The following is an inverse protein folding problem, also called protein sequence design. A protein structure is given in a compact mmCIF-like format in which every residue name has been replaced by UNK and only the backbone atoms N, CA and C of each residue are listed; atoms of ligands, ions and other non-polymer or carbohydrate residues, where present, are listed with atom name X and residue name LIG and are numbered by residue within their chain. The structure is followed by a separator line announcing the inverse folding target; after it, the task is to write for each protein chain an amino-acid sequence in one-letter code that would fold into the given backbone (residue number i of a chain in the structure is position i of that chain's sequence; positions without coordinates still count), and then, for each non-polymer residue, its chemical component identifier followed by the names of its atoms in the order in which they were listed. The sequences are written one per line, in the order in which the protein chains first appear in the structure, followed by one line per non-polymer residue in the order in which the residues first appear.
data_IF_416696413301
#
_entry.id   IF_416696413301
#
_cell.length_a   1.000
_cell.length_b   1.000
_cell.length_c   1.000
_cell.angle_alpha   90.00
_cell.angle_beta   90.00
_cell.angle_gamma   90.00
#
_symmetry.space_group_name_H-M   'P 1'
#
loop_
_entity.id
_entity.type
_entity.pdbx_description
1 polymer ?
#
# COMPACT_ATOMS: atom_id res chain seq x y z
N UNK A 1 -5.67 -1.80 29.64
CA UNK A 1 -5.84 -1.07 28.75
C UNK A 1 -6.82 -1.01 28.59
N UNK A 2 -7.49 0.47 28.41
CA UNK A 2 -8.71 0.89 27.64
C UNK A 2 -9.40 0.55 26.52
N UNK A 3 -9.83 -0.14 26.10
CA UNK A 3 -10.51 -0.93 24.52
C UNK A 3 -10.77 0.48 23.54
N UNK A 4 -10.09 0.19 22.61
CA UNK A 4 -10.37 1.24 21.68
C UNK A 4 -11.99 1.46 21.15
N UNK A 5 -11.83 2.68 20.75
CA UNK A 5 -13.52 2.78 20.53
C UNK A 5 -13.99 2.47 18.64
N UNK A 6 -14.83 1.90 18.17
CA UNK A 6 -14.66 1.42 17.08
C UNK A 6 -16.15 2.51 16.78
N UNK A 7 -16.34 3.51 15.97
CA UNK A 7 -17.61 3.87 15.07
C UNK A 7 -17.60 3.14 13.82
N UNK A 8 -18.92 3.30 14.31
CA UNK A 8 -20.00 1.93 12.72
C UNK A 8 -20.80 2.76 11.80
N UNK A 9 -21.43 2.43 10.94
CA UNK A 9 -22.22 2.81 9.99
C UNK A 9 -22.44 2.07 8.86
N UNK A 10 -23.77 1.51 8.60
CA UNK A 10 -24.08 0.37 7.62
C UNK A 10 -24.26 1.25 6.30
N UNK A 11 -24.97 0.75 5.14
CA UNK A 11 -25.27 0.55 4.10
C UNK A 11 -26.54 1.85 3.42
N UNK A 12 -27.62 1.30 4.16
CA UNK A 12 -28.89 2.38 4.27
C UNK A 12 -28.65 3.77 4.13
N UNK A 13 -29.05 4.10 3.03
CA UNK A 13 -29.19 5.46 2.49
C UNK A 13 -30.12 5.94 3.24
N UNK A 14 -30.05 7.59 3.73
CA UNK A 14 -31.12 8.29 4.26
C UNK A 14 -31.87 9.50 4.15
N UNK A 15 -33.06 9.97 3.91
CA UNK A 15 -33.30 11.74 3.08
C UNK A 15 -32.18 12.39 3.75
N UNK A 16 -31.30 12.41 4.63
CA UNK A 16 -30.51 13.12 5.01
C UNK A 16 -29.29 12.79 4.83
N UNK A 17 -28.82 12.43 3.85
CA UNK A 17 -27.53 11.83 3.06
C UNK A 17 -27.41 10.70 2.55
N UNK A 18 -26.50 10.66 1.71
CA UNK A 18 -25.62 9.13 1.10
C UNK A 18 -24.24 9.26 1.57
N UNK A 19 -24.45 7.92 1.38
CA UNK A 19 -22.68 6.96 1.83
C UNK A 19 -21.73 7.86 2.38
N UNK A 20 -21.69 8.55 1.20
CA UNK A 20 -20.07 9.75 1.29
C UNK A 20 -20.28 10.67 3.18
N UNK A 21 -21.73 11.06 3.02
CA UNK A 21 -22.10 12.27 3.93
C UNK A 21 -22.36 10.97 5.11
N UNK A 22 -22.50 10.32 5.14
CA UNK A 22 -22.05 9.35 6.20
C UNK A 22 -21.22 8.85 6.98
N UNK A 23 -20.34 8.72 6.09
CA UNK A 23 -18.65 8.73 6.23
C UNK A 23 -18.42 9.87 6.55
N UNK A 24 -18.54 11.08 6.31
CA UNK A 24 -17.86 12.32 7.07
C UNK A 24 -18.10 12.46 8.60
N UNK A 25 -19.83 12.23 8.52
CA UNK A 25 -20.12 12.33 9.82
C UNK A 25 -19.67 11.24 11.18
N UNK A 26 -19.50 10.17 10.45
CA UNK A 26 -18.66 8.94 10.93
C UNK A 26 -17.41 9.41 11.92
N UNK A 27 -16.63 10.00 9.91
CA UNK A 27 -15.11 10.64 11.09
C UNK A 27 -15.22 11.38 12.03
N UNK A 28 -15.85 12.58 11.77
CA UNK A 28 -16.37 13.56 12.78
C UNK A 28 -16.91 13.30 14.14
N UNK A 29 -17.62 12.51 14.14
CA UNK A 29 -18.23 11.51 15.34
C UNK A 29 -17.16 10.77 16.20
N UNK A 30 -16.19 10.54 15.24
CA UNK A 30 -14.85 9.78 15.45
C UNK A 30 -13.50 10.56 16.27
N UNK A 31 -14.02 11.44 16.20
CA UNK A 31 -12.96 12.83 16.68
C UNK A 31 -11.88 13.39 15.86
N UNK A 32 -12.25 13.37 14.82
CA UNK A 32 -10.57 13.75 13.60
C UNK A 32 -11.03 15.03 13.31
N UNK A 33 -11.74 15.83 14.16
CA UNK A 33 -11.74 16.83 14.30
C UNK A 33 -10.82 17.64 15.47
N UNK A 34 -10.39 16.84 16.33
CA UNK A 34 -9.71 16.94 17.37
C UNK A 34 -7.95 17.01 17.10
N UNK A 35 -7.75 16.44 15.38
CA UNK A 35 -6.16 15.93 15.10
C UNK A 35 -6.02 17.60 14.49
N UNK A 36 -5.21 18.42 14.74
CA UNK A 36 -4.60 19.49 14.26
C UNK A 36 -3.84 19.10 12.60
N UNK A 37 -4.86 19.44 11.75
CA UNK A 37 -4.19 19.65 10.67
C UNK A 37 -4.07 20.66 9.52
N UNK A 38 -4.11 22.05 10.12
CA UNK A 38 -4.06 23.09 10.02
C UNK A 38 -2.20 23.43 9.02
N UNK A 39 -2.28 23.79 7.43
CA UNK A 39 -1.35 23.63 6.97
C UNK A 39 -0.37 22.33 7.08
N UNK A 40 -0.93 20.96 7.39
CA UNK A 40 -0.36 19.69 7.05
C UNK A 40 -0.37 19.00 6.21
N UNK A 41 0.71 18.10 5.62
CA UNK A 41 0.94 17.29 4.68
C UNK A 41 0.06 15.91 5.02
N UNK A 42 -1.53 15.41 4.89
CA UNK A 42 -2.38 14.63 4.75
C UNK A 42 -1.72 13.50 3.96
N UNK A 43 -1.13 12.38 3.99
CA UNK A 43 -1.46 11.01 3.57
C UNK A 43 -2.65 10.10 3.38
N UNK A 44 -3.60 10.11 2.66
CA UNK A 44 -4.77 9.11 2.16
C UNK A 44 -4.31 7.91 1.91
N UNK A 45 -3.57 7.15 2.66
CA UNK A 45 -2.75 5.97 1.66
C UNK A 45 -4.42 4.56 1.78
N UNK A 46 -4.35 4.44 0.25
CA UNK A 46 -5.26 3.43 0.06
C UNK A 46 -4.74 2.21 -1.38
N UNK A 47 -5.49 1.65 -1.77
CA UNK A 47 -5.04 0.64 -2.91
C UNK A 47 -5.96 1.14 -4.11
N UNK A 48 -5.20 1.57 -4.97
CA UNK A 48 -5.97 1.51 -6.03
C UNK A 48 -6.95 1.04 -7.17
N UNK A 49 -6.99 0.00 -6.77
CA UNK A 49 -7.36 -1.20 -7.63
C UNK A 49 -6.38 -2.06 -8.11
N UNK A 50 -6.52 -3.40 -9.18
CA UNK A 50 -5.83 -3.97 -9.93
C UNK A 50 -6.18 -3.55 -11.24
N UNK A 51 -5.31 -3.44 -12.26
CA UNK A 51 -6.00 -3.59 -13.60
C UNK A 51 -6.86 -4.49 -13.80
N UNK A 52 -8.14 -3.82 -14.72
CA UNK A 52 -9.20 -4.67 -15.06
C UNK A 52 -9.86 -5.36 -13.64
N UNK A 53 -9.53 -5.09 -12.74
CA UNK A 53 -10.36 -5.54 -11.22
C UNK A 53 -11.38 -4.15 -11.17
N UNK A 54 -12.16 -4.38 -10.57
CA UNK A 54 -13.80 -3.68 -10.11
C UNK A 54 -14.02 -3.76 -8.63
N UNK A 55 -12.83 -4.35 -7.90
CA UNK A 55 -13.51 -4.38 -6.41
C UNK A 55 -12.42 -3.44 -5.80
N UNK A 56 -12.59 -2.87 -5.66
CA UNK A 56 -11.43 -1.38 -4.78
C UNK A 56 -13.17 -0.49 -4.20
N UNK A 57 -12.24 0.27 -3.29
CA UNK A 57 -13.12 1.20 -2.98
C UNK A 57 -12.93 2.33 -3.96
N UNK A 58 -14.24 3.21 -4.24
CA UNK A 58 -14.40 4.04 -5.05
C UNK A 58 -14.55 5.65 -4.64
N UNK A 59 -13.56 6.33 -6.01
CA UNK A 59 -12.98 7.73 -5.71
C UNK A 59 -13.87 8.40 -4.58
N UNK A 60 -15.23 8.35 -4.75
CA UNK A 60 -16.15 8.92 -4.02
C UNK A 60 -15.62 8.98 -2.12
N UNK A 61 -15.40 8.19 -2.41
CA UNK A 61 -14.57 7.73 -1.06
C UNK A 61 -13.59 8.45 -0.44
N UNK A 62 -12.84 8.67 -1.32
CA UNK A 62 -11.35 8.95 -1.06
C UNK A 62 -11.45 10.53 -0.81
N UNK A 63 -12.68 11.60 -1.92
CA UNK A 63 -13.37 12.42 -2.14
C UNK A 63 -13.74 12.92 -0.75
N UNK A 64 -14.72 12.32 -0.17
CA UNK A 64 -14.96 12.80 1.26
C UNK A 64 -13.89 12.63 2.27
N UNK A 65 -13.01 11.66 2.42
CA UNK A 65 -11.86 11.79 3.01
C UNK A 65 -11.31 12.91 3.16
N UNK A 66 -10.61 13.17 1.48
CA UNK A 66 -9.41 14.92 1.41
C UNK A 66 -10.69 15.63 1.67
N UNK A 67 -12.10 15.80 1.74
CA UNK A 67 -12.79 17.12 2.16
C UNK A 67 -13.13 17.45 3.72
N UNK A 68 -12.88 16.38 3.88
CA UNK A 68 -12.98 16.89 5.67
C UNK A 68 -11.61 16.88 5.97
N UNK A 69 -10.41 16.35 5.63
CA UNK A 69 -9.19 16.69 6.11
C UNK A 69 -9.17 18.55 5.19
N UNK A 70 -9.14 18.68 3.94
CA UNK A 70 -9.25 20.27 3.66
C UNK A 70 -10.38 21.17 4.93
N UNK A 71 -11.49 20.46 5.32
CA UNK A 71 -12.35 21.24 5.89
C UNK A 71 -11.60 22.00 7.37
N UNK A 72 -10.54 21.21 7.30
CA UNK A 72 -10.09 21.30 8.68
C UNK A 72 -7.57 21.96 8.23
N UNK A 73 -7.64 22.41 7.16
CA UNK A 73 -6.95 22.99 7.23
C UNK A 73 -5.57 22.48 6.51
N UNK A 74 -5.83 20.83 6.51
CA UNK A 74 -5.13 20.27 5.96
C UNK A 74 -4.64 20.31 4.27
N UNK A 75 -3.57 19.25 3.82
CA UNK A 75 -3.03 19.37 2.41
C UNK A 75 -3.09 18.15 2.28
N UNK A 76 -4.55 17.01 1.97
CA UNK A 76 -4.34 16.00 1.58
C UNK A 76 -3.97 15.36 -0.07
N UNK A 77 -3.53 14.03 0.25
CA UNK A 77 -2.75 13.45 -1.26
C UNK A 77 -2.98 12.28 -1.11
N UNK A 78 -3.29 11.64 -2.13
CA UNK A 78 -3.83 9.65 -2.25
C UNK A 78 -2.38 9.39 -1.93
N UNK A 79 -2.15 8.09 -2.11
CA UNK A 79 -0.86 7.55 -1.75
C UNK A 79 -0.85 6.21 -1.89
N UNK A 80 0.28 5.20 -2.26
CA UNK A 80 -0.08 3.59 -2.43
C UNK A 80 1.97 4.05 -2.72
N UNK A 81 2.07 2.24 -2.25
CA UNK A 81 3.58 1.69 -2.95
C UNK A 81 3.64 0.86 -3.83
N UNK A 82 4.31 0.72 -4.86
CA UNK A 82 4.43 0.18 -6.25
C UNK A 82 4.49 -1.50 -6.23
N UNK A 83 3.67 -2.37 -6.65
CA UNK A 83 3.59 -3.74 -6.02
C UNK A 83 5.23 -4.65 -6.87
N UNK A 84 5.49 -5.52 -5.81
CA UNK A 84 6.31 -6.51 -6.14
C UNK A 84 6.06 -7.47 -7.12
N UNK A 85 5.21 -8.13 -7.27
CA UNK A 85 4.15 -9.04 -8.19
C UNK A 85 4.24 -8.05 -9.62
N UNK A 86 4.44 -9.33 -10.58
CA UNK A 86 3.94 -8.50 -11.50
C UNK A 86 2.63 -8.25 -12.26
N UNK A 87 2.06 -7.34 -12.89
CA UNK A 87 1.03 -5.98 -13.24
C UNK A 87 1.51 -4.64 -13.29
N UNK A 88 0.37 -3.92 -13.47
CA UNK A 88 0.46 -2.68 -14.43
C UNK A 88 1.26 -1.82 -12.84
N UNK A 89 1.49 -2.35 -11.77
CA UNK A 89 1.76 -1.46 -10.84
C UNK A 89 3.58 -1.24 -9.86
N UNK A 90 4.37 -1.77 -10.78
CA UNK A 90 5.78 -1.70 -10.69
C UNK A 90 6.45 -0.86 -10.66
N UNK A 91 6.03 0.09 -11.42
CA UNK A 91 6.69 1.89 -10.88
C UNK A 91 5.52 2.86 -10.98
N UNK A 92 5.52 4.18 -11.02
CA UNK A 92 4.56 5.46 -10.66
C UNK A 92 3.99 5.48 -11.66
N UNK A 93 4.75 5.36 -12.96
CA UNK A 93 3.90 5.75 -14.20
C UNK A 93 2.94 4.70 -14.80
N UNK A 94 2.94 3.44 -14.52
CA UNK A 94 1.65 2.20 -14.62
C UNK A 94 0.88 2.34 -13.51
N UNK A 95 1.17 2.88 -12.34
CA UNK A 95 0.46 2.65 -11.15
C UNK A 95 -0.60 3.75 -10.88
N UNK A 96 0.51 4.94 -11.56
CA UNK A 96 -0.68 6.08 -11.85
C UNK A 96 -1.97 6.21 -12.72
N UNK A 97 -1.10 5.15 -13.97
CA UNK A 97 -1.91 4.77 -15.68
C UNK A 97 -3.62 3.85 -14.89
N UNK A 98 -3.22 3.16 -14.06
CA UNK A 98 -4.17 1.99 -13.33
C UNK A 98 -5.29 3.21 -12.54
N UNK A 99 -4.74 3.86 -11.72
CA UNK A 99 -5.52 4.65 -10.54
C UNK A 99 -5.78 4.88 -11.65
N UNK A 100 -5.46 6.39 -12.50
CA UNK A 100 -6.45 6.95 -13.49
C UNK A 100 -7.85 6.20 -14.09
N UNK A 101 -7.73 4.86 -15.06
CA UNK A 101 -8.13 4.00 -15.47
C UNK A 101 -9.46 3.74 -14.09
N UNK A 102 -9.23 3.63 -12.80
CA UNK A 102 -10.01 3.29 -12.08
C UNK A 102 -11.23 5.27 -11.50
N UNK A 103 -10.99 5.98 -12.32
CA UNK A 103 -11.33 7.01 -12.09
C UNK A 103 -10.53 8.00 -10.45
N UNK A 104 -9.39 7.56 -9.89
CA UNK A 104 -8.64 8.12 -9.03
C UNK A 104 -7.69 9.62 -10.40
N UNK A 105 -8.02 10.34 -9.87
CA UNK A 105 -7.32 11.87 -10.40
C UNK A 105 -8.03 13.31 -9.98
N UNK A 106 -7.13 14.28 -9.68
CA UNK A 106 -7.47 15.44 -8.94
C UNK A 106 -9.25 15.66 -8.93
N UNK A 107 -9.91 15.78 -10.34
CA UNK A 107 -10.98 16.31 -10.32
C UNK A 107 -12.36 15.50 -9.86
N UNK A 108 -11.69 14.32 -10.10
CA UNK A 108 -12.71 13.02 -9.17
C UNK A 108 -12.69 12.60 -7.82
N UNK A 109 -11.28 13.03 -7.04
CA UNK A 109 -10.85 12.98 -5.61
C UNK A 109 -11.07 14.39 -5.04
N UNK A 110 -10.33 15.31 -5.56
CA UNK A 110 -10.29 16.59 -5.51
C UNK A 110 -8.37 16.73 -4.28
N UNK A 111 -8.13 15.85 -4.69
CA UNK A 111 -6.08 15.97 -4.57
C UNK A 111 -5.57 15.19 -5.55
N UNK A 112 -4.13 15.50 -5.08
CA UNK A 112 -2.93 14.75 -6.03
C UNK A 112 -2.95 13.25 -5.84
N UNK A 113 -2.13 12.39 -6.60
CA UNK A 113 -1.44 11.48 -6.15
C UNK A 113 -0.32 11.06 -6.35
N UNK A 114 0.22 10.62 -5.41
CA UNK A 114 2.16 10.41 -5.08
C UNK A 114 2.20 9.03 -4.73
N UNK A 115 3.00 8.56 -5.75
CA UNK A 115 3.72 7.12 -5.34
C UNK A 115 4.41 7.04 -4.24
N UNK A 116 3.93 6.36 -3.24
CA UNK A 116 5.29 6.84 -1.92
C UNK A 116 6.55 6.59 -1.86
N UNK A 117 6.98 5.17 -2.68
CA UNK A 117 7.92 4.70 -3.20
C UNK A 117 8.67 5.39 -4.35
N UNK A 118 8.51 6.06 -4.58
CA UNK A 118 9.08 7.00 -5.80
C UNK A 118 9.20 6.19 -7.15
N UNK A 119 9.57 6.67 -8.59
CA UNK A 119 9.11 6.12 -9.84
C UNK A 119 9.37 4.48 -9.84
N UNK A 120 10.72 4.13 -9.13
CA UNK A 120 11.09 2.44 -9.26
C UNK A 120 10.84 1.79 -8.45
N UNK A 121 10.03 2.43 -7.05
CA UNK A 121 9.85 1.86 -5.95
C UNK A 121 10.56 1.88 -5.08
N UNK A 122 11.98 2.74 -4.99
CA UNK A 122 13.00 2.91 -4.34
C UNK A 122 13.43 3.26 -3.60
N UNK A 123 12.27 4.85 -3.53
CA UNK A 123 12.32 5.64 -2.23
C UNK A 123 11.64 5.36 -1.33
N UNK A 124 12.94 4.85 -0.28
CA UNK A 124 12.27 4.63 0.86
C UNK A 124 13.41 5.06 1.93
N UNK A 125 12.77 5.07 2.84
CA UNK A 125 13.46 5.00 4.62
C UNK A 125 13.01 3.84 5.18
N UNK A 126 14.48 3.44 5.68
CA UNK A 126 14.31 2.13 6.57
C UNK A 126 13.86 2.67 7.93
N UNK A 127 13.05 2.10 8.50
CA UNK A 127 12.61 2.29 10.48
C UNK A 127 12.72 0.83 10.70
N UNK A 128 13.03 1.41 12.21
CA UNK A 128 13.27 0.25 13.12
C UNK A 128 11.79 -0.49 13.58
N UNK A 129 11.91 -1.00 14.00
CA UNK A 129 10.85 -2.11 14.10
C UNK A 129 10.87 -2.93 15.75
N UNK A 130 10.25 -1.93 16.33
CA UNK A 130 10.32 -1.92 18.03
C UNK A 130 9.41 -3.25 18.21
N UNK A 131 10.52 -4.41 18.74
CA UNK A 131 9.83 -5.45 19.46
C UNK A 131 9.57 -6.51 18.28
N UNK A 132 10.22 -5.94 16.62
CA UNK A 132 10.32 -7.45 15.89
C UNK A 132 10.39 -8.21 15.95
N UNK A 133 9.86 -9.67 15.91
CA UNK A 133 10.63 -10.68 15.96
C UNK A 133 10.94 -11.28 14.53
N UNK A 134 10.34 -10.98 13.69
CA UNK A 134 10.35 -11.90 12.20
C UNK A 134 11.33 -10.55 11.40
N UNK A 135 11.16 -9.17 11.11
CA UNK A 135 11.47 -8.04 10.57
C UNK A 135 11.90 -7.30 11.81
N UNK A 136 13.75 -7.07 11.91
CA UNK A 136 13.86 -6.13 12.80
C UNK A 136 13.81 -4.01 11.95
N UNK A 137 13.44 -4.20 10.52
CA UNK A 137 13.33 -2.78 10.17
C UNK A 137 12.42 -2.86 9.60
N UNK A 138 11.93 -2.01 8.60
CA UNK A 138 10.88 -1.51 7.57
C UNK A 138 11.33 -0.76 6.73
N UNK A 139 11.01 -1.06 5.15
CA UNK A 139 11.43 -0.04 4.21
C UNK A 139 10.33 0.61 4.06
N UNK A 140 9.86 1.79 4.53
CA UNK A 140 8.62 2.54 4.33
C UNK A 140 8.39 3.26 2.72
N UNK A 141 7.81 4.00 2.49
CA UNK A 141 8.00 4.96 0.70
C UNK A 141 8.62 6.30 1.55
N UNK A 142 9.05 6.58 0.81
CA UNK A 142 9.42 8.45 1.55
C UNK A 142 8.52 9.02 1.35
N UNK A 143 7.27 9.48 0.81
CA UNK A 143 6.76 9.90 0.22
C UNK A 143 5.40 9.78 1.88
N UNK A 144 5.17 8.83 2.18
CA UNK A 144 4.31 8.28 3.52
C UNK A 144 5.09 8.35 4.88
N UNK A 145 6.02 8.63 4.87
CA UNK A 145 6.96 9.13 5.76
C UNK A 145 7.43 10.59 6.35
N UNK A 146 6.86 11.28 4.76
CA UNK A 146 7.40 12.63 4.46
C UNK A 146 6.03 13.35 5.02
N UNK A 147 4.70 12.73 5.39
CA UNK A 147 3.35 13.22 5.70
C UNK A 147 3.53 13.50 7.58
N UNK A 148 2.72 14.64 7.56
CA UNK A 148 2.66 14.84 8.90
C UNK A 148 1.23 13.66 9.90
N UNK A 149 0.42 13.96 8.67
CA UNK A 149 -0.81 12.89 9.15
C UNK A 149 -0.77 11.83 8.12
N UNK A 150 -1.62 10.71 8.85
CA UNK A 150 -1.39 9.55 8.00
C UNK A 150 -3.18 8.72 8.49
N UNK A 151 -3.80 8.38 6.93
CA UNK A 151 -5.14 8.18 7.17
C UNK A 151 -4.95 6.89 6.04
N UNK A 152 -5.63 5.92 7.08
CA UNK A 152 -5.49 4.84 6.25
C UNK A 152 -6.99 4.47 5.85
N UNK A 153 -7.29 4.31 4.50
CA UNK A 153 -8.45 4.05 4.10
C UNK A 153 -8.62 2.94 3.23
N UNK A 154 -8.67 1.47 3.79
CA UNK A 154 -8.90 0.24 3.42
C UNK A 154 -9.95 -0.27 3.03
N UNK A 155 -10.33 -0.74 1.99
CA UNK A 155 -10.68 -1.81 1.63
C UNK A 155 -10.67 -3.27 2.09
N UNK A 156 -11.93 -3.63 3.25
CA UNK A 156 -11.74 -5.19 3.62
C UNK A 156 -11.86 -6.07 2.22
N UNK A 157 -11.39 -7.04 2.56
CA UNK A 157 -11.67 -8.16 1.62
C UNK A 157 -10.98 -9.83 2.14
N UNK A 158 -11.71 -10.81 1.42
CA UNK A 158 -10.58 -12.36 1.30
C UNK A 158 -9.49 -11.96 0.85
N UNK A 159 -8.27 -12.72 1.73
CA UNK A 159 -6.87 -12.65 1.13
C UNK A 159 -6.25 -14.42 0.92
N UNK A 160 -6.02 -15.02 0.46
CA UNK A 160 -5.63 -16.30 0.18
C UNK A 160 -4.24 -16.58 0.88
N UNK A 161 -3.37 -15.53 1.32
CA UNK A 161 -2.17 -16.48 1.99
C UNK A 161 -2.28 -15.85 3.66
N UNK A 162 -3.74 -14.52 3.97
CA UNK A 162 -3.41 -14.11 5.67
C UNK A 162 -5.08 -14.29 5.99
N UNK A 163 -6.06 -14.92 5.28
CA UNK A 163 -7.47 -15.33 5.60
C UNK A 163 -8.13 -14.06 5.30
N UNK A 164 -7.94 -12.68 5.16
CA UNK A 164 -8.53 -11.13 5.19
C UNK A 164 -7.12 -10.37 4.55
N UNK A 165 -8.14 -9.18 3.76
CA UNK A 165 -6.80 -7.76 3.89
C UNK A 165 -7.62 -7.05 4.12
N UNK A 166 -7.28 -6.11 4.73
CA UNK A 166 -7.63 -4.68 5.69
C UNK A 166 -6.74 -3.43 5.88
N UNK A 167 -7.55 -3.14 6.97
CA UNK A 167 -6.62 -1.90 7.59
C UNK A 167 -4.98 -2.06 7.91
N UNK A 168 -4.52 -3.12 8.07
CA UNK A 168 -3.73 -3.81 8.93
C UNK A 168 -2.65 -4.24 7.56
N UNK A 169 -3.00 -4.70 6.68
CA UNK A 169 -2.44 -4.98 5.49
C UNK A 169 -2.10 -3.78 4.34
N UNK A 170 -3.14 -2.63 4.65
CA UNK A 170 -2.74 -1.62 3.91
C UNK A 170 -2.02 -0.82 4.33
N UNK A 171 -1.64 -0.49 5.83
CA UNK A 171 -0.65 -0.26 6.60
C UNK A 171 0.60 -1.26 6.19
N UNK A 172 0.68 -2.19 7.07
CA UNK A 172 2.06 -3.15 6.93
C UNK A 172 2.55 -3.31 5.67
N UNK A 173 1.92 -4.04 4.96
CA UNK A 173 2.26 -4.76 3.25
C UNK A 173 2.78 -3.17 2.11
N UNK A 174 1.19 -2.53 2.58
CA UNK A 174 0.84 -1.44 1.41
C UNK A 174 2.08 -0.12 1.65
N UNK A 175 2.66 0.36 2.96
CA UNK A 175 3.17 1.45 2.90
C UNK A 175 4.82 0.66 2.73
N UNK A 176 5.13 -0.35 2.70
CA UNK A 176 6.48 -0.92 2.34
C UNK A 176 6.91 -0.23 1.00
N UNK A 177 8.31 0.22 0.95
CA UNK A 177 9.00 0.19 -0.45
C UNK A 177 9.04 -1.50 -1.52
N UNK A 178 9.28 -1.53 -2.93
CA UNK A 178 9.56 -2.65 -3.01
C UNK A 178 10.60 -3.56 -2.51
N UNK A 179 11.45 -3.24 -1.52
CA UNK A 179 12.67 -3.71 -0.71
C UNK A 179 11.67 -4.23 0.48
N UNK A 180 11.14 -3.46 0.50
CA UNK A 180 9.98 -3.85 2.17
C UNK A 180 9.10 -4.84 1.97
N UNK A 181 8.89 -4.58 0.73
CA UNK A 181 7.87 -5.87 0.76
C UNK A 181 8.67 -7.23 0.28
N UNK A 182 9.60 -7.06 -0.24
CA UNK A 182 10.85 -8.18 -0.12
C UNK A 182 11.37 -9.06 1.29
N UNK A 183 11.62 -8.03 1.73
CA UNK A 183 11.74 -8.13 2.94
C UNK A 183 10.42 -8.56 4.07
N UNK A 184 9.42 -8.55 4.12
CA UNK A 184 7.97 -8.82 4.85
C UNK A 184 7.84 -10.31 3.75
N UNK A 185 8.36 -10.65 2.71
CA UNK A 185 8.04 -11.87 1.69
C UNK A 185 9.37 -12.86 2.14
N UNK A 186 10.41 -13.02 2.37
CA UNK A 186 11.59 -13.49 2.95
C UNK A 186 11.45 -14.67 3.98
N UNK A 187 10.28 -14.87 4.54
CA UNK A 187 10.54 -16.08 5.30
C UNK A 187 10.18 -17.09 4.52
N UNK A 188 9.93 -17.65 3.06
CA UNK A 188 9.66 -18.25 2.53
C UNK A 188 11.19 -18.32 1.28
N UNK A 189 12.24 -18.52 1.70
CA UNK A 189 13.79 -18.40 0.96
C UNK A 189 13.31 -19.61 -0.21
N UNK A 190 13.22 -19.62 -1.54
CA UNK A 190 13.33 -20.62 -2.23
C UNK A 190 14.34 -20.87 -2.81
N UNK A 191 14.18 -22.18 -2.96
CA UNK A 191 15.50 -22.92 -2.86
C UNK A 191 15.15 -23.62 -4.54
N UNK A 192 16.30 -24.25 -5.37
CA UNK A 192 16.13 -24.65 -7.02
C UNK A 192 16.22 -26.26 -6.63
N UNK A 193 15.67 -27.13 -7.38
CA UNK A 193 15.37 -28.40 -6.91
C UNK A 193 16.24 -28.46 -8.36
N UNK A 194 17.55 -28.76 -7.98
CA UNK A 194 18.72 -29.38 -9.06
C UNK A 194 18.24 -30.19 -10.31
N UNK A 195 17.40 -31.49 -9.80
CA UNK A 195 17.36 -31.96 -10.49
C UNK A 195 15.94 -32.17 -12.00
N UNK A 196 15.43 -31.29 -11.65
CA UNK A 196 14.44 -30.49 -12.21
C UNK A 196 14.57 -28.98 -13.20
N UNK A 197 15.70 -28.74 -12.82
CA UNK A 197 16.35 -27.34 -13.32
C UNK A 197 16.81 -27.71 -14.94
N UNK A 198 16.79 -27.35 -15.89
CA UNK A 198 16.85 -26.80 -16.99
C UNK A 198 17.96 -26.44 -17.28
N UNK A 199 19.03 -25.66 -16.60
CA UNK A 199 19.96 -24.53 -16.78
C UNK A 199 19.30 -23.13 -17.97
N UNK A 200 18.37 -23.06 -18.04
CA UNK A 200 17.48 -22.06 -18.93
C UNK A 200 18.41 -20.70 -18.62
N UNK A 201 18.62 -20.13 -17.79
CA UNK A 201 19.27 -19.35 -17.30
C UNK A 201 17.70 -17.91 -17.31
N UNK A 202 16.30 -18.30 -17.46
CA UNK A 202 14.93 -17.48 -17.25
C UNK A 202 14.99 -16.56 -15.50
N UNK A 203 15.17 -17.55 -15.02
CA UNK A 203 14.92 -17.36 -13.65
C UNK A 203 16.39 -16.13 -13.24
N UNK A 204 17.69 -16.51 -13.95
CA UNK A 204 18.46 -15.35 -13.61
C UNK A 204 18.36 -13.79 -13.97
N UNK A 205 17.75 -13.99 -15.45
CA UNK A 205 17.61 -13.08 -15.28
C UNK A 205 16.37 -11.89 -14.94
N UNK A 206 15.62 -12.73 -14.58
CA UNK A 206 14.32 -11.96 -13.40
C UNK A 206 14.04 -11.90 -12.06
N UNK A 207 15.80 -12.11 -11.18
CA UNK A 207 16.22 -12.27 -10.87
C UNK A 207 16.92 -10.64 -10.05
N UNK A 208 16.30 -9.87 -9.64
CA UNK A 208 16.34 -8.24 -8.99
C UNK A 208 16.76 -8.38 -8.34
N UNK A 209 17.31 -9.22 -7.30
CA UNK A 209 18.54 -8.94 -6.44
C UNK A 209 19.96 -9.66 -6.93
N UNK A 210 19.85 -9.84 -8.22
CA UNK A 210 21.49 -10.72 -8.40
C UNK A 210 21.80 -12.80 -7.69
N UNK A 211 20.85 -12.92 -6.79
CA UNK A 211 20.91 -14.04 -6.20
C UNK A 211 20.93 -15.29 -7.06
N UNK A 212 20.40 -15.91 -8.07
CA UNK A 212 20.41 -16.85 -8.69
C UNK A 212 22.37 -16.95 -9.57
N UNK A 213 22.83 -17.93 -9.18
CA UNK A 213 24.04 -17.71 -9.55
C UNK A 213 23.96 -19.65 -10.38
N UNK A 214 25.18 -19.68 -11.72
CA UNK A 214 24.79 -20.68 -12.29
C UNK A 214 26.61 -21.75 -11.89
N UNK A 215 26.21 -22.97 -11.23
CA UNK A 215 27.20 -23.74 -11.02
C UNK A 215 26.95 -25.17 -11.80
N UNK A 216 27.56 -25.73 -12.51
CA UNK A 216 27.38 -27.24 -13.21
C UNK A 216 26.28 -27.39 -14.16
N UNK A 217 25.94 -25.86 -14.75
CA UNK A 217 24.78 -26.17 -15.65
C UNK A 217 23.22 -26.10 -14.82
N UNK A 218 22.98 -25.42 -13.93
CA UNK A 218 22.17 -25.53 -12.94
C UNK A 218 22.21 -24.02 -12.25
N UNK A 219 20.75 -23.76 -11.80
CA UNK A 219 20.62 -22.24 -11.14
C UNK A 219 20.82 -23.25 -9.52
N UNK A 220 21.33 -21.93 -8.88
CA UNK A 220 21.62 -22.14 -7.18
C UNK A 220 20.72 -20.47 -6.61
N UNK A 221 20.68 -20.81 -5.53
CA UNK A 221 20.14 -19.27 -5.15
C UNK A 221 20.75 -18.74 -3.91
N UNK A 222 21.61 -18.27 -3.89
CA UNK A 222 22.78 -17.92 -2.88
C UNK A 222 21.67 -17.07 -1.83
N UNK A 223 21.40 -17.77 -0.87
CA UNK A 223 20.41 -17.46 0.35
C UNK A 223 20.74 -15.67 0.88
N UNK A 224 21.93 -15.63 1.00
CA UNK A 224 22.34 -14.21 1.59
C UNK A 224 21.97 -13.06 0.58
N UNK A 225 22.08 -13.38 -0.92
CA UNK A 225 21.34 -12.03 -1.53
C UNK A 225 19.46 -12.20 -1.82
N UNK A 226 19.48 -13.60 -1.67
CA UNK A 226 17.92 -13.81 -1.70
C UNK A 226 17.19 -12.72 -1.11
N UNK A 227 16.22 -12.60 -1.13
CA UNK A 227 15.17 -11.23 -1.09
C UNK A 227 13.92 -12.11 -0.76
N UNK A 228 13.78 -13.41 -1.15
CA UNK A 228 12.33 -13.97 -0.92
C UNK A 228 12.13 -14.08 -2.02
#
# INVERSE_FOLDING_TARGET
MEKSKVYFTDFRVTKDGGLTDKLKMLMKKAGIGEIDFEGKFTAIKMHFGEDGNLSFLRPDYARAVAEVVKEFGGKPYLTDCNTLYPGCRKNALEHMSVAAKHGFNELTTGCQIIIGDGLKGTDDIEVPVKNGEVCKTAMIGRGIMDCDIFISLAHFKGHEATGFGGAIKNVGMGCGSRAGKMIQHNSGKPLVNADNCRGCKLCAKECGSGAIIYENKKARIDQDLCKG
#
